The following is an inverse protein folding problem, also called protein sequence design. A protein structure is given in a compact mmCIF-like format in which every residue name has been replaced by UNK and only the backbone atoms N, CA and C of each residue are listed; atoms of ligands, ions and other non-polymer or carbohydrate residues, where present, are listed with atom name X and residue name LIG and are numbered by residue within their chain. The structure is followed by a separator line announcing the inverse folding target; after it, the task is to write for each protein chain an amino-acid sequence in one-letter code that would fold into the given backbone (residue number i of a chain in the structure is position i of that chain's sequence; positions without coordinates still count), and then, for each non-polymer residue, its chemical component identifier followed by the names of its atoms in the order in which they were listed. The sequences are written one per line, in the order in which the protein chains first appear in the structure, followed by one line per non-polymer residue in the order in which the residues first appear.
data_IF_352247575427
#
_entry.id   IF_352247575427
#
_cell.length_a   1.000
_cell.length_b   1.000
_cell.length_c   1.000
_cell.angle_alpha   90.00
_cell.angle_beta   90.00
_cell.angle_gamma   90.00
#
_symmetry.space_group_name_H-M   'P 1'
#
loop_
_entity.id
_entity.type
_entity.pdbx_description
1 polymer ?
#
# COMPACT_ATOMS: atom_id res chain seq x y z
N UNK A 1 29.35 -12.21 -11.31
CA UNK A 1 28.18 -11.90 -11.86
C UNK A 1 26.97 -12.48 -10.94
N UNK A 2 27.05 -13.37 -10.14
CA UNK A 2 26.20 -13.68 -9.24
C UNK A 2 26.30 -12.89 -7.84
N UNK A 3 27.65 -12.53 -7.24
CA UNK A 3 27.58 -12.10 -6.49
C UNK A 3 27.68 -10.48 -6.43
N UNK A 4 27.00 -9.89 -7.64
CA UNK A 4 26.83 -8.64 -8.00
C UNK A 4 25.26 -8.53 -7.91
N UNK A 5 24.69 -9.55 -8.47
CA UNK A 5 23.43 -10.20 -8.79
C UNK A 5 22.68 -9.59 -6.93
N UNK A 6 23.16 -10.95 -6.41
CA UNK A 6 22.68 -10.56 -5.32
C UNK A 6 23.25 -9.60 -3.94
N UNK A 7 24.38 -8.53 -4.42
CA UNK A 7 24.59 -7.31 -3.71
C UNK A 7 23.73 -6.37 -3.99
N UNK A 8 23.18 -5.93 -5.19
CA UNK A 8 22.07 -5.62 -5.62
C UNK A 8 20.66 -5.79 -5.42
N UNK A 9 20.09 -7.29 -5.14
CA UNK A 9 18.83 -7.78 -4.80
C UNK A 9 18.76 -7.87 -3.59
N UNK A 10 19.48 -8.41 -2.60
CA UNK A 10 19.20 -8.36 -1.47
C UNK A 10 18.20 -7.33 -0.37
N UNK A 11 18.33 -6.07 -1.32
CA UNK A 11 17.56 -5.00 -0.41
C UNK A 11 16.26 -4.94 -0.77
N UNK A 12 16.16 -5.23 -1.48
CA UNK A 12 14.74 -5.46 -2.39
C UNK A 12 14.01 -6.15 -2.04
N UNK A 13 14.82 -7.71 -1.54
CA UNK A 13 14.15 -8.86 -1.09
C UNK A 13 14.05 -8.58 0.36
N UNK A 14 14.86 -8.05 0.87
CA UNK A 14 14.38 -7.31 3.05
C UNK A 14 13.31 -6.92 2.81
N UNK A 15 13.20 -5.82 1.79
CA UNK A 15 11.93 -4.84 2.05
C UNK A 15 10.43 -5.59 1.67
N UNK A 16 10.56 -6.81 1.02
CA UNK A 16 9.68 -7.80 0.59
C UNK A 16 9.47 -8.40 1.90
N UNK A 17 10.28 -8.99 2.17
CA UNK A 17 10.00 -9.84 3.40
C UNK A 17 9.39 -9.10 4.69
N UNK A 18 9.99 -7.78 4.75
CA UNK A 18 9.50 -7.06 5.94
C UNK A 18 8.36 -6.62 5.59
N UNK A 19 7.91 -6.26 4.35
CA UNK A 19 5.84 -6.09 3.92
C UNK A 19 5.49 -7.15 4.33
N UNK A 20 6.01 -8.32 3.55
CA UNK A 20 4.87 -9.27 4.23
C UNK A 20 4.79 -9.72 5.35
N UNK A 21 5.95 -9.40 5.99
CA UNK A 21 5.70 -9.60 7.60
C UNK A 21 4.30 -8.82 8.30
N UNK A 22 4.67 -7.78 7.76
CA UNK A 22 3.47 -6.66 8.37
C UNK A 22 2.06 -7.30 7.62
N UNK A 23 1.91 -7.40 6.45
CA UNK A 23 0.85 -7.13 5.55
C UNK A 23 0.24 -9.16 5.94
N UNK A 24 0.70 -9.93 6.73
CA UNK A 24 0.01 -11.16 6.73
C UNK A 24 0.23 -12.13 8.13
N UNK A 25 0.56 -10.83 9.04
CA UNK A 25 0.77 -11.07 10.44
C UNK A 25 -0.07 -10.68 10.76
N UNK A 26 -1.38 -10.11 10.63
CA UNK A 26 -2.46 -9.57 11.05
C UNK A 26 -3.55 -11.06 10.77
N UNK A 27 -3.68 -11.35 9.46
CA UNK A 27 -4.58 -12.33 9.43
C UNK A 27 -4.03 -13.61 10.91
N UNK A 28 -3.24 -13.79 10.81
CA UNK A 28 -2.09 -15.05 11.48
C UNK A 28 -2.58 -14.82 13.16
N UNK A 29 -2.46 -13.24 13.55
CA UNK A 29 -2.63 -12.91 14.97
C UNK A 29 -4.47 -13.31 14.92
N UNK A 30 -5.02 -12.70 14.25
CA UNK A 30 -5.88 -12.89 14.46
C UNK A 30 -6.99 -13.96 14.51
N UNK A 31 -6.14 -15.04 13.46
CA UNK A 31 -6.34 -16.43 13.84
C UNK A 31 -5.92 -16.93 14.93
N UNK A 32 -5.11 -16.55 15.81
CA UNK A 32 -4.95 -17.61 17.06
C UNK A 32 -5.40 -16.83 18.35
N UNK A 33 -6.07 -15.43 18.02
CA UNK A 33 -7.10 -14.65 18.91
C UNK A 33 -8.41 -14.35 19.30
N UNK A 34 -9.05 -15.01 17.86
CA UNK A 34 -10.45 -14.59 17.83
C UNK A 34 -10.75 -15.90 17.06
N UNK A 35 -12.08 -16.61 17.15
CA UNK A 35 -12.86 -17.42 16.38
C UNK A 35 -12.84 -17.33 14.75
N UNK A 36 -13.04 -18.65 14.75
CA UNK A 36 -12.95 -18.38 13.22
C UNK A 36 -13.72 -17.91 12.04
N UNK A 37 -15.21 -17.51 12.69
CA UNK A 37 -16.04 -16.73 12.13
C UNK A 37 -15.12 -15.30 11.83
N UNK A 38 -14.65 -14.41 12.69
CA UNK A 38 -13.89 -13.54 12.97
C UNK A 38 -13.07 -13.38 11.85
N UNK A 39 -12.12 -14.44 10.93
CA UNK A 39 -10.83 -14.77 10.25
C UNK A 39 -11.54 -15.12 9.12
N UNK A 40 -12.83 -15.76 8.72
CA UNK A 40 -13.43 -15.57 7.80
C UNK A 40 -14.27 -13.73 7.06
N UNK A 41 -14.89 -13.42 8.26
CA UNK A 41 -15.07 -11.95 7.77
C UNK A 41 -13.83 -11.24 7.44
N UNK A 42 -12.74 -10.80 8.40
CA UNK A 42 -11.73 -10.33 7.77
C UNK A 42 -11.39 -10.86 6.29
N UNK A 43 -10.94 -12.27 6.13
CA UNK A 43 -10.32 -12.64 5.09
C UNK A 43 -11.08 -12.42 3.81
N UNK A 44 -12.57 -12.53 3.75
CA UNK A 44 -13.40 -12.56 2.54
C UNK A 44 -13.04 -10.77 2.12
N UNK A 45 -13.54 -9.71 2.98
CA UNK A 45 -12.87 -8.45 2.67
C UNK A 45 -11.01 -8.55 1.99
N UNK A 46 -10.49 -8.87 2.85
CA UNK A 46 -8.72 -8.89 2.56
C UNK A 46 -8.62 -9.66 1.03
N UNK A 47 -9.77 -10.73 0.73
CA UNK A 47 -9.37 -11.06 -0.91
C UNK A 47 -10.01 -9.71 -2.01
N UNK A 48 -10.73 -9.20 -1.79
CA UNK A 48 -10.87 -7.98 -2.65
C UNK A 48 -10.04 -7.23 -2.62
N UNK A 49 -9.66 -6.38 -1.33
CA UNK A 49 -8.30 -5.57 -1.30
C UNK A 49 -6.49 -6.38 -2.10
N UNK A 50 -6.62 -7.58 -1.87
CA UNK A 50 -5.48 -8.32 -2.78
C UNK A 50 -5.99 -8.16 -4.43
N UNK A 51 -7.22 -8.17 -4.72
CA UNK A 51 -7.67 -7.97 -6.45
C UNK A 51 -6.90 -6.39 -6.57
N UNK A 52 -7.30 -5.44 -5.89
CA UNK A 52 -7.16 -3.79 -6.29
C UNK A 52 -6.06 -3.85 -6.16
N UNK A 53 -5.35 -4.03 -5.13
CA UNK A 53 -4.13 -3.36 -5.16
C UNK A 53 -2.92 -3.89 -6.11
N UNK A 54 -3.38 -5.00 -6.89
CA UNK A 54 -2.83 -5.66 -8.04
C UNK A 54 -2.45 -4.82 -9.22
N UNK A 55 -3.34 -3.47 -9.48
CA UNK A 55 -3.65 -2.33 -10.41
C UNK A 55 -2.19 -1.59 -10.10
N UNK A 56 -1.91 -1.33 -8.89
CA UNK A 56 -0.82 0.18 -8.49
C UNK A 56 0.34 -0.80 -8.65
N UNK A 57 0.32 -2.25 -8.55
CA UNK A 57 1.46 -3.08 -9.17
C UNK A 57 1.94 -3.44 -10.24
N UNK A 58 1.12 -3.80 -11.02
CA UNK A 58 1.49 -3.58 -12.48
C UNK A 58 1.63 -2.95 -13.10
N UNK A 59 1.12 -1.41 -12.80
CA UNK A 59 1.47 0.12 -12.83
C UNK A 59 2.85 0.18 -13.05
N UNK A 60 3.19 0.01 -11.56
CA UNK A 60 4.57 0.33 -11.31
C UNK A 60 5.69 -0.55 -11.74
N UNK A 61 5.37 -2.01 -12.18
CA UNK A 61 6.59 -2.44 -13.28
C UNK A 61 6.34 -1.97 -14.73
N UNK A 62 5.41 -1.39 -14.93
CA UNK A 62 5.55 -0.72 -16.79
C UNK A 62 6.12 0.24 -16.42
N UNK A 63 6.15 1.52 -15.26
CA UNK A 63 6.39 2.90 -15.18
C UNK A 63 7.75 3.04 -14.68
N UNK A 64 8.13 1.63 -13.99
CA UNK A 64 9.80 1.98 -13.02
C UNK A 64 11.10 1.36 -13.98
N UNK A 65 11.06 0.95 -15.46
CA UNK A 65 11.91 1.42 -16.55
C UNK A 65 11.84 2.79 -17.32
N UNK A 66 10.99 3.20 -17.32
CA UNK A 66 10.80 4.28 -17.52
C UNK A 66 11.62 5.56 -16.60
N UNK A 67 11.33 5.64 -15.49
CA UNK A 67 11.77 6.35 -14.12
C UNK A 67 13.46 5.68 -13.91
N UNK A 68 13.69 4.78 -14.01
CA UNK A 68 15.45 4.18 -14.13
C UNK A 68 16.04 4.63 -15.19
N UNK A 69 15.37 4.92 -16.56
CA UNK A 69 16.01 5.59 -17.75
C UNK A 69 16.45 6.91 -17.51
N UNK A 70 14.97 7.75 -17.39
CA UNK A 70 15.37 9.08 -17.30
C UNK A 70 16.19 9.30 -15.89
N UNK A 71 16.26 8.86 -15.26
CA UNK A 71 17.32 8.99 -14.04
C UNK A 71 18.46 9.20 -14.04
N UNK A 72 19.20 7.38 -15.17
CA UNK A 72 20.25 7.38 -15.63
C UNK A 72 20.73 8.39 -16.29
N UNK A 73 19.99 8.88 -17.31
CA UNK A 73 20.27 10.23 -18.18
C UNK A 73 20.75 11.49 -17.60
N UNK A 74 20.47 11.19 -16.39
CA UNK A 74 20.23 12.62 -15.14
C UNK A 74 19.63 13.55 -16.11
N UNK A 75 18.56 13.42 -16.35
CA UNK A 75 16.87 13.63 -16.60
C UNK A 75 16.27 14.25 -15.76
N UNK A 76 16.77 14.57 -14.45
CA UNK A 76 16.11 14.78 -13.41
C UNK A 76 14.70 15.58 -13.18
N UNK A 77 14.12 16.17 -14.78
CA UNK A 77 12.97 17.23 -14.97
C UNK A 77 12.36 15.94 -16.11
N UNK A 78 12.24 15.23 -17.13
CA UNK A 78 11.52 13.94 -17.49
C UNK A 78 11.02 12.56 -16.25
N UNK A 79 12.14 12.70 -14.88
CA UNK A 79 11.92 11.73 -14.23
C UNK A 79 11.07 12.22 -13.03
N UNK A 80 10.91 13.64 -12.53
CA UNK A 80 10.12 14.30 -11.64
C UNK A 80 8.49 14.42 -12.47
N UNK A 81 8.30 14.20 -13.71
CA UNK A 81 7.37 14.73 -14.89
C UNK A 81 7.07 13.20 -14.86
N UNK A 82 7.40 11.62 -15.28
CA UNK A 82 6.86 10.57 -14.65
C UNK A 82 6.39 10.46 -13.39
N UNK A 83 7.23 10.55 -12.45
CA UNK A 83 6.35 10.43 -11.13
C UNK A 83 5.34 11.17 -10.70
N UNK A 84 5.08 12.89 -11.45
CA UNK A 84 4.06 13.26 -11.18
C UNK A 84 2.68 12.87 -12.02
N UNK A 85 2.94 12.53 -13.35
CA UNK A 85 2.21 11.44 -14.34
C UNK A 85 1.04 10.41 -13.13
N UNK A 86 2.46 9.48 -13.04
CA UNK A 86 1.87 8.32 -11.99
C UNK A 86 1.40 8.54 -10.85
N UNK A 87 1.60 9.97 -10.14
CA UNK A 87 1.06 9.94 -8.82
C UNK A 87 -0.50 10.35 -9.14
N UNK A 88 -0.56 11.42 -10.17
CA UNK A 88 -2.29 11.77 -10.97
C UNK A 88 -2.72 10.80 -11.23
N UNK A 89 -2.21 9.93 -11.91
CA UNK A 89 -2.98 8.22 -12.16
C UNK A 89 -3.56 7.37 -11.22
N UNK A 90 -2.48 7.63 -10.40
CA UNK A 90 -2.90 6.67 -8.99
C UNK A 90 -3.93 7.62 -8.54
N UNK A 91 -4.27 8.64 -8.73
CA UNK A 91 -5.32 9.69 -7.53
C UNK A 91 -6.51 8.99 -8.11
N UNK A 92 -6.39 9.80 -9.31
CA UNK A 92 -7.54 9.47 -10.29
C UNK A 92 -8.29 8.07 -9.47
N UNK A 93 -7.73 7.08 -9.79
CA UNK A 93 -8.52 5.59 -9.52
C UNK A 93 -8.23 5.45 -7.82
N UNK A 94 -7.84 5.87 -6.99
CA UNK A 94 -7.81 5.63 -5.70
C UNK A 94 -8.79 6.23 -4.90
N UNK A 95 -9.28 7.70 -5.20
CA UNK A 95 -9.97 8.76 -4.65
C UNK A 95 -11.49 7.88 -4.95
N UNK A 96 -11.95 7.57 -6.35
CA UNK A 96 -13.55 7.69 -6.45
C UNK A 96 -13.44 5.56 -5.95
N UNK A 97 -12.31 4.98 -5.77
CA UNK A 97 -12.35 3.72 -4.89
C UNK A 97 -12.55 3.68 -3.48
N UNK A 98 -11.62 5.08 -3.00
CA UNK A 98 -11.97 4.42 -1.23
C UNK A 98 -13.25 5.68 -0.84
N UNK A 99 -13.85 6.11 -2.02
CA UNK A 99 -14.96 6.90 -1.36
C UNK A 99 -16.28 5.84 -2.10
N UNK A 100 -16.21 5.78 -3.08
CA UNK A 100 -17.56 4.41 -3.54
C UNK A 100 -17.48 3.81 -2.57
N UNK A 101 -16.76 2.72 -2.27
CA UNK A 101 -16.60 1.97 -1.22
C UNK A 101 -17.13 2.18 0.13
N UNK A 102 -17.15 3.29 0.74
CA UNK A 102 -18.02 3.64 2.25
C UNK A 102 -19.60 2.94 1.76
N UNK A 103 -19.86 3.68 0.81
CA UNK A 103 -20.97 3.55 0.19
C UNK A 103 -21.67 2.14 -0.28
N UNK A 104 -20.95 1.61 -0.89
CA UNK A 104 -21.07 0.15 -1.52
C UNK A 104 -20.33 -1.36 -0.95
N UNK A 105 -19.77 -1.10 -0.23
CA UNK A 105 -18.45 -2.03 0.44
C UNK A 105 -19.83 -3.32 0.81
N UNK A 106 -20.58 -3.26 1.33
CA UNK A 106 -21.87 -3.92 2.29
C UNK A 106 -22.63 -4.87 0.39
N UNK A 107 -23.01 -4.03 -0.44
CA UNK A 107 -23.32 -5.00 -0.98
C UNK A 107 -22.60 -5.76 -2.05
N UNK A 108 -21.46 -5.06 -2.31
CA UNK A 108 -20.28 -5.37 -3.14
C UNK A 108 -19.66 -6.93 -2.28
N UNK A 109 -19.68 -6.81 -0.67
CA UNK A 109 -19.61 -8.35 -0.13
C UNK A 109 -20.46 -9.44 -0.35
N UNK A 110 -22.13 -8.90 0.05
CA UNK A 110 -22.73 -9.71 -0.36
C UNK A 110 -22.78 -10.20 -1.57
N UNK A 111 -22.56 -9.82 -2.73
CA UNK A 111 -22.60 -10.16 -4.47
C UNK A 111 -21.51 -10.61 -4.25
N UNK A 112 -20.55 -10.83 -3.65
CA UNK A 112 -18.70 -11.28 -4.57
C UNK A 112 -18.79 -12.67 -3.23
N UNK A 113 -18.95 -12.41 -2.39
CA UNK A 113 -19.05 -13.55 -1.10
C UNK A 113 -19.68 -14.37 -0.52
N UNK A 114 -20.80 -13.74 -0.72
CA UNK A 114 -22.12 -13.93 -0.42
C UNK A 114 -23.01 -13.12 0.53
N UNK A 115 -24.11 -13.25 1.08
CA UNK A 115 -24.98 -12.74 1.82
C UNK A 115 -24.59 -13.08 3.52
N UNK A 116 -24.14 -14.07 3.94
CA UNK A 116 -23.51 -14.11 5.28
C UNK A 116 -22.17 -13.38 5.01
N UNK A 117 -21.25 -12.84 4.45
CA UNK A 117 -20.42 -12.37 4.47
C UNK A 117 -21.02 -10.79 3.90
N UNK A 118 -21.51 -10.04 4.33
CA UNK A 118 -22.56 -9.14 4.16
C UNK A 118 -21.15 -8.08 5.25
N UNK A 119 -21.42 -8.44 6.38
CA UNK A 119 -20.44 -7.52 7.75
C UNK A 119 -18.73 -7.22 7.05
N UNK A 120 -18.15 -8.12 6.48
CA UNK A 120 -17.22 -7.94 5.26
C UNK A 120 -16.78 -6.55 5.12
N UNK A 121 -18.23 -6.37 4.55
CA UNK A 121 -18.23 -4.65 4.10
C UNK A 121 -17.78 -3.67 4.86
N UNK A 122 -18.03 -3.95 6.12
CA UNK A 122 -17.62 -2.58 7.52
C UNK A 122 -16.02 -3.11 7.14
N UNK A 123 -15.00 -4.12 7.06
CA UNK A 123 -14.02 -4.03 7.24
C UNK A 123 -12.82 -3.78 6.03
N UNK A 124 -13.96 -3.71 4.80
CA UNK A 124 -13.09 -3.41 3.38
C UNK A 124 -13.66 -2.08 3.58
N UNK A 125 -14.24 -1.66 4.25
CA UNK A 125 -14.71 0.32 4.07
C UNK A 125 -13.55 0.68 4.57
N UNK A 126 -12.68 0.07 5.74
CA UNK A 126 -11.73 0.58 6.41
C UNK A 126 -10.25 -0.23 5.55
N UNK A 127 -10.12 -1.30 5.14
CA UNK A 127 -9.24 -1.83 4.13
C UNK A 127 -8.90 -1.25 3.01
N UNK A 128 -10.02 -0.50 2.46
CA UNK A 128 -9.65 0.19 0.86
C UNK A 128 -8.90 1.77 1.18
N UNK A 129 -9.46 2.29 2.61
CA UNK A 129 -8.13 3.03 3.40
C UNK A 129 -6.69 3.19 2.65
N UNK A 130 -6.35 1.79 3.39
CA UNK A 130 -5.11 1.41 3.21
C UNK A 130 -4.94 0.89 1.52
N UNK A 131 -5.48 0.78 0.94
CA UNK A 131 -5.23 0.39 -0.56
C UNK A 131 -4.93 1.80 -1.46
N UNK A 132 -5.72 2.88 -0.65
CA UNK A 132 -5.38 4.02 -1.25
C UNK A 132 -4.22 4.73 -0.69
N UNK A 133 -3.73 3.97 0.63
CA UNK A 133 -2.37 4.74 0.77
C UNK A 133 -1.15 3.29 -0.20
N UNK A 134 -1.57 2.45 -0.64
CA UNK A 134 -1.25 1.79 -1.64
C UNK A 134 -0.44 2.31 -2.88
N UNK A 135 -1.63 2.73 -3.19
CA UNK A 135 -1.71 3.51 -4.41
C UNK A 135 -0.76 4.82 -4.80
N UNK A 136 -0.60 5.21 -4.07
CA UNK A 136 -0.42 6.85 -3.64
C UNK A 136 0.89 6.30 -3.15
N UNK A 137 1.15 5.75 -2.54
CA UNK A 137 2.82 4.86 -1.67
C UNK A 137 3.72 4.47 -2.85
N UNK A 138 2.81 3.30 -3.96
CA UNK A 138 3.71 2.52 -4.34
C UNK A 138 4.43 3.06 -5.63
N UNK A 139 3.99 4.70 -6.07
CA UNK A 139 5.02 5.25 -7.01
C UNK A 139 5.83 5.95 -6.51
N UNK A 140 6.07 6.45 -5.18
CA UNK A 140 7.62 6.51 -4.56
C UNK A 140 8.28 5.21 -3.97
N UNK A 141 7.77 4.06 -4.02
CA UNK A 141 8.57 2.93 -3.77
C UNK A 141 9.04 2.53 -4.54
N UNK A 142 8.68 2.31 -5.57
CA UNK A 142 9.56 2.17 -6.68
C UNK A 142 10.38 3.46 -7.32
N UNK A 143 9.89 4.72 -7.09
CA UNK A 143 11.10 5.93 -6.86
C UNK A 143 12.30 5.78 -6.50
N UNK A 144 12.27 5.17 -5.51
CA UNK A 144 13.28 4.85 -4.39
C UNK A 144 14.12 4.01 -5.62
N UNK A 145 13.66 2.46 -6.03
CA UNK A 145 14.40 1.82 -6.85
C UNK A 145 14.63 2.34 -7.76
N UNK A 146 13.69 2.89 -8.72
CA UNK A 146 14.44 3.76 -10.12
C UNK A 146 15.77 4.54 -9.77
N UNK A 147 15.83 5.39 -8.70
CA UNK A 147 17.45 6.08 -8.27
C UNK A 147 18.44 5.47 -7.33
N UNK A 148 18.29 4.17 -7.36
CA UNK A 148 18.99 2.89 -6.69
C UNK A 148 19.35 3.63 -5.18
N UNK A 149 18.41 3.72 -4.31
CA UNK A 149 18.49 3.89 -2.70
C UNK A 149 17.37 3.11 -2.08
N UNK A 150 16.72 2.08 -2.72
CA UNK A 150 16.35 1.12 -1.36
C UNK A 150 16.84 0.51 -0.24
N UNK A 151 18.40 0.75 -0.16
CA UNK A 151 19.13 0.31 1.05
C UNK A 151 18.96 0.90 2.17
N UNK A 152 18.37 2.59 1.78
CA UNK A 152 17.93 3.87 2.42
C UNK A 152 16.55 3.71 3.32
N UNK A 153 15.81 3.04 2.89
CA UNK A 153 14.31 2.57 3.31
C UNK A 153 14.41 1.67 4.25
N UNK A 154 15.07 0.29 4.27
CA UNK A 154 15.13 -0.92 4.94
C UNK A 154 14.78 -0.30 6.40
N UNK A 155 15.61 0.66 6.90
CA UNK A 155 14.62 1.04 7.78
C UNK A 155 13.54 1.26 8.37
N UNK A 156 13.29 2.21 7.25
CA UNK A 156 11.63 2.49 7.88
C UNK A 156 10.86 1.40 7.59
N UNK A 157 11.03 0.49 6.49
CA UNK A 157 10.71 -1.04 6.35
C UNK A 157 10.73 -2.01 7.58
N UNK A 158 11.81 -2.08 8.52
CA UNK A 158 12.00 -2.57 9.42
C UNK A 158 10.88 -1.83 11.11
N UNK A 159 10.77 -0.38 11.47
CA UNK A 159 10.45 0.06 12.15
C UNK A 159 8.64 0.30 11.36
N UNK A 160 8.83 0.31 11.16
CA UNK A 160 6.68 -0.14 10.72
C UNK A 160 6.54 -1.36 10.91
N UNK A 161 7.31 -2.06 9.77
CA UNK A 161 6.95 -3.93 10.47
C UNK A 161 7.02 -4.17 11.97
N UNK A 162 7.85 -3.43 13.01
CA UNK A 162 7.83 -3.39 14.35
C UNK A 162 6.81 -2.98 14.95
N UNK A 163 6.37 -1.52 14.60
CA UNK A 163 5.22 -1.29 14.84
C UNK A 163 3.77 -1.86 14.81
N UNK A 164 3.69 -2.23 13.36
CA UNK A 164 2.83 -2.80 12.92
C UNK A 164 2.26 -4.53 13.61
N UNK A 165 3.37 -4.65 13.85
CA UNK A 165 3.51 -6.35 14.66
C UNK A 165 3.09 -5.48 16.18
N UNK A 166 3.23 -5.05 16.99
CA UNK A 166 2.98 -4.26 18.24
C UNK A 166 1.22 -3.71 17.75
N UNK A 167 1.17 -3.41 17.17
CA UNK A 167 -0.19 -2.35 17.07
C UNK A 167 -1.35 -3.89 16.74
N UNK A 168 -0.80 -4.66 16.13
CA UNK A 168 -1.55 -5.94 15.83
C UNK A 168 -1.91 -7.15 17.22
N UNK A 169 -0.44 -6.87 18.15
CA UNK A 169 -0.83 -7.63 19.05
C UNK A 169 -1.82 -7.15 20.33
N UNK A 170 -1.81 -5.61 20.65
CA UNK A 170 -2.50 -4.68 21.28
C UNK A 170 -4.12 -4.61 20.42
N UNK A 171 -4.00 -4.39 19.24
CA UNK A 171 -5.49 -4.07 18.91
C UNK A 171 -6.70 -4.87 18.57
N UNK A 172 -5.71 -6.25 18.10
CA UNK A 172 -6.48 -7.46 17.84
C UNK A 172 -7.27 -8.24 18.94
N UNK A 173 -6.44 -8.28 19.76
CA UNK A 173 -7.64 -8.82 20.99
C UNK A 173 -8.96 -7.91 21.56
N UNK A 174 -8.57 -6.54 21.39
CA UNK A 174 -9.95 -5.57 22.30
C UNK A 174 -10.84 -5.28 20.67
N UNK A 175 -10.42 -5.33 19.88
CA UNK A 175 -11.13 -4.62 18.73
C UNK A 175 -11.35 -6.09 17.26
N UNK A 176 -10.44 -7.37 17.60
CA UNK A 176 -10.93 -8.41 16.54
C UNK A 176 -10.55 -7.68 14.82
N UNK A 177 -11.05 -8.23 14.25
CA UNK A 177 -10.77 -7.72 12.73
C UNK A 177 -10.94 -6.31 12.18
N UNK A 178 -11.68 -5.06 13.21
CA UNK A 178 -11.35 -3.81 12.77
C UNK A 178 -9.84 -3.29 13.88
N UNK A 179 -8.99 -4.20 14.54
CA UNK A 179 -8.26 -3.99 15.26
C UNK A 179 -6.57 -3.95 14.24
N UNK A 180 -7.17 -5.10 13.29
CA UNK A 180 -6.43 -5.61 12.78
C UNK A 180 -6.43 -4.39 10.96
N UNK A 181 -7.81 -4.35 10.80
CA UNK A 181 -7.78 -3.38 9.63
C UNK A 181 -7.26 -1.89 10.25
N UNK A 182 -7.62 -1.50 10.85
CA UNK A 182 -6.59 -0.37 11.15
C UNK A 182 -5.32 -0.15 11.46
N UNK A 183 -4.60 -1.11 11.82
CA UNK A 183 -2.98 -1.52 12.07
C UNK A 183 -2.44 -1.42 10.53
N UNK A 184 -3.39 -1.98 9.89
CA UNK A 184 -3.18 -2.06 8.17
C UNK A 184 -3.06 -0.76 7.28
N UNK A 185 -4.23 0.01 8.11
CA UNK A 185 -4.14 1.36 7.60
C UNK A 185 -3.42 2.10 7.84
N UNK A 186 -3.05 1.75 8.97
CA UNK A 186 -1.65 2.82 10.06
C UNK A 186 -0.12 2.32 9.11
N UNK A 187 0.29 1.15 8.92
CA UNK A 187 1.24 0.47 8.58
C UNK A 187 1.30 0.84 6.89
N UNK A 188 0.50 1.34 5.80
CA UNK A 188 0.73 1.17 4.65
C UNK A 188 0.61 2.79 4.70
N UNK A 189 0.31 3.61 5.04
CA UNK A 189 0.28 4.78 5.18
C UNK A 189 1.63 5.40 5.93
N UNK A 190 1.89 4.61 6.68
CA UNK A 190 3.35 5.12 6.87
C UNK A 190 4.88 4.63 6.11
N UNK A 191 4.59 3.77 5.34
CA UNK A 191 5.37 3.03 3.95
C UNK A 191 5.15 4.32 2.75
N UNK A 192 4.11 4.61 2.66
CA UNK A 192 3.63 5.73 2.12
C UNK A 192 4.35 7.11 2.45
N UNK A 193 4.25 7.58 3.60
CA UNK A 193 4.85 8.41 4.06
C UNK A 193 6.03 8.48 3.79
N UNK A 194 6.92 7.72 4.66
CA UNK A 194 8.75 7.17 4.62
C UNK A 194 8.76 7.19 3.03
N UNK A 195 8.29 6.63 2.03
CA UNK A 195 8.71 6.63 0.65
C UNK A 195 8.27 7.97 0.17
N UNK A 196 7.15 8.68 0.64
CA UNK A 196 7.17 10.08 -0.06
C UNK A 196 8.48 10.87 0.55
N UNK A 197 9.01 10.95 1.73
CA UNK A 197 10.19 11.33 2.52
C UNK A 197 11.41 11.45 1.55
N UNK A 198 11.30 10.07 1.46
CA UNK A 198 12.95 9.55 0.65
C UNK A 198 12.92 9.67 -0.33
N UNK A 199 12.21 10.16 -1.65
CA UNK A 199 12.13 10.32 -2.78
C UNK A 199 12.19 11.77 -2.87
N UNK A 200 11.62 12.76 -1.74
CA UNK A 200 11.45 14.09 -1.74
C UNK A 200 13.11 14.15 -1.17
N UNK A 201 13.90 13.85 -0.04
CA UNK A 201 15.02 13.69 -0.03
C UNK A 201 16.30 13.66 -0.47
N UNK A 202 15.92 12.18 -1.88
CA UNK A 202 17.14 12.51 -2.88
C UNK A 202 16.88 12.56 -3.90
N UNK A 203 15.72 12.38 -4.54
CA UNK A 203 15.45 13.09 -5.96
C UNK A 203 14.46 14.45 -6.49
N UNK A 204 14.12 15.22 -4.93
CA UNK A 204 13.72 16.46 -4.28
C UNK A 204 12.21 16.71 -5.32
N UNK A 205 11.49 15.70 -5.37
CA UNK A 205 10.96 15.96 -5.52
C UNK A 205 9.19 15.58 -4.82
N UNK A 206 8.48 16.48 -4.97
CA UNK A 206 7.13 16.95 -4.15
C UNK A 206 6.11 16.72 -4.92
N UNK A 207 5.14 15.81 -4.73
CA UNK A 207 3.90 15.68 -5.89
C UNK A 207 2.85 17.11 -5.74
N UNK A 208 2.58 17.19 -6.91
CA UNK A 208 1.69 18.82 -6.98
C UNK A 208 0.11 18.17 -6.75
N UNK A 209 -0.30 18.33 -5.39
CA UNK A 209 -1.75 17.80 -5.39
C UNK A 209 -3.01 18.40 -5.81
N UNK A 210 -2.46 18.93 -6.75
CA UNK A 210 -4.29 19.48 -7.47
C UNK A 210 -5.08 18.72 -8.10
N UNK A 211 -4.58 17.64 -9.21
CA UNK A 211 -5.16 16.32 -9.25
C UNK A 211 -5.95 15.66 -8.00
N UNK A 212 -5.26 15.29 -7.02
CA UNK A 212 -5.55 14.51 -5.72
C UNK A 212 -6.71 15.05 -5.34
N UNK A 213 -6.91 16.63 -4.95
CA UNK A 213 -7.63 17.30 -4.25
C UNK A 213 -8.88 17.66 -5.44
N UNK A 214 -8.69 17.69 -6.44
CA UNK A 214 -9.71 17.41 -7.91
C UNK A 214 -10.43 16.30 -8.28
N UNK A 215 -9.46 14.88 -7.87
CA UNK A 215 -10.77 13.93 -8.12
C UNK A 215 -10.98 13.39 -6.45
N UNK A 216 -10.18 13.87 -5.51
CA UNK A 216 -10.89 14.07 -4.28
C UNK A 216 -12.67 14.41 -4.07
N UNK A 217 -12.52 15.62 -5.13
CA UNK A 217 -13.92 16.69 -5.12
C UNK A 217 -14.65 15.97 -5.89
N UNK A 218 -14.38 15.00 -6.97
CA UNK A 218 -15.31 14.37 -7.90
C UNK A 218 -15.68 13.21 -7.10
N UNK A 219 -15.20 12.25 -6.52
CA UNK A 219 -15.49 11.46 -5.72
C UNK A 219 -16.59 11.61 -4.62
N UNK A 220 -16.70 12.76 -4.23
CA UNK A 220 -17.70 13.25 -3.14
C UNK A 220 -19.14 13.78 -3.23
#
# INVERSE_FOLDING_TARGET
IWREIIKKSWPIALTIALNLIYLKTDTLILSLVKPQAAVGIYGAAYKVIDVVITLPFMFAGVILPIMTASWAEKNGGKFKESMQRSFDFMAIIAMPLMFGAQFTARPLMALVAGKEFAESGEVLRILILAAGAIFLGSIFSHGIIAINKQKKIIGAYLFTAITAVAAYIIFIPRFSYFGAAWATVYSETMIAFFSAYFIWKYAGFLPNLKIFFKSLAASI
#
